data_IF_293140324242
#
_entry.id   IF_293140324242
#
_cell.length_a   1.000
_cell.length_b   1.000
_cell.length_c   1.000
_cell.angle_alpha   90.00
_cell.angle_beta   90.00
_cell.angle_gamma   90.00
#
_symmetry.space_group_name_H-M   'P 1'
#
loop_
_entity.id
_entity.type
_entity.pdbx_description
1 polymer ?
#
# COMPACT_ATOMS: atom_id res chain seq x y z
N UNK A 1 -9.96 -15.02 29.64
CA UNK A 1 -9.62 -15.47 28.63
C UNK A 1 -10.14 -14.54 27.41
N UNK A 2 -9.31 -14.77 26.47
CA UNK A 2 -8.35 -14.01 25.32
C UNK A 2 -9.48 -12.27 25.06
N UNK A 3 -8.62 -11.74 25.13
CA UNK A 3 -9.34 -10.54 24.42
C UNK A 3 -9.31 -10.54 22.68
N UNK A 4 -10.12 -10.87 22.29
CA UNK A 4 -10.11 -10.73 21.27
C UNK A 4 -9.97 -8.84 20.72
N UNK A 5 -8.90 -8.54 20.37
CA UNK A 5 -8.43 -7.07 20.00
C UNK A 5 -9.64 -7.18 18.49
N UNK A 6 -10.06 -6.25 18.80
CA UNK A 6 -10.82 -5.41 17.96
C UNK A 6 -10.32 -5.16 16.23
N UNK A 7 -10.50 -6.29 15.58
CA UNK A 7 -9.90 -6.07 13.92
C UNK A 7 -10.31 -4.48 13.23
N UNK A 8 -9.83 -3.64 13.60
CA UNK A 8 -10.23 -2.30 12.74
C UNK A 8 -10.43 -2.50 11.34
N UNK A 9 -11.95 -2.73 11.08
CA UNK A 9 -12.03 -2.90 9.29
C UNK A 9 -11.38 -1.46 8.14
N UNK A 10 -10.73 -0.78 8.43
CA UNK A 10 -9.99 0.65 8.16
C UNK A 10 -8.50 0.43 8.06
N UNK A 11 -8.43 1.26 6.87
CA UNK A 11 -6.97 1.55 6.80
C UNK A 11 -6.94 3.49 7.03
N UNK A 12 -5.77 3.77 8.13
CA UNK A 12 -5.60 5.09 8.05
C UNK A 12 -4.09 5.37 6.83
N UNK A 13 -4.38 6.32 5.91
CA UNK A 13 -3.69 6.97 4.99
C UNK A 13 -3.41 8.36 5.65
N UNK A 14 -2.08 8.99 5.34
CA UNK A 14 -1.31 9.88 6.03
C UNK A 14 -0.49 10.35 4.67
N UNK A 15 -0.29 11.73 4.14
CA UNK A 15 0.96 12.14 3.35
C UNK A 15 2.12 12.80 4.12
N UNK A 16 2.50 12.97 5.56
CA UNK A 16 3.35 13.88 5.83
C UNK A 16 5.17 13.28 5.03
N UNK A 17 4.97 11.55 5.49
CA UNK A 17 6.42 11.65 4.95
C UNK A 17 7.03 11.46 3.51
N UNK A 18 5.80 11.31 2.29
CA UNK A 18 5.95 11.55 1.17
C UNK A 18 5.97 13.12 0.78
N UNK A 19 5.19 13.66 1.44
CA UNK A 19 5.13 15.23 1.51
C UNK A 19 6.37 15.99 1.37
N UNK A 20 7.24 15.25 3.19
CA UNK A 20 8.34 15.89 3.37
C UNK A 20 9.83 15.28 2.34
N UNK A 21 9.74 14.24 1.68
CA UNK A 21 10.15 13.83 0.42
C UNK A 21 9.81 14.82 -0.28
N UNK A 22 9.10 15.12 -1.01
CA UNK A 22 9.23 16.54 -2.06
C UNK A 22 7.91 15.70 -2.87
N UNK A 23 7.12 14.43 -2.77
CA UNK A 23 6.35 14.23 -3.43
C UNK A 23 4.97 15.03 -3.28
N UNK A 24 3.81 14.90 -4.46
CA UNK A 24 3.14 16.35 -4.51
C UNK A 24 1.54 15.38 -5.15
N UNK A 25 0.49 16.39 -5.87
CA UNK A 25 -0.31 15.92 -6.29
C UNK A 25 -0.33 14.93 -7.21
N UNK A 26 0.62 14.64 -7.95
CA UNK A 26 0.56 13.48 -9.10
C UNK A 26 1.30 12.60 -8.54
N UNK A 27 2.03 12.16 -8.09
CA UNK A 27 3.08 11.30 -7.07
C UNK A 27 1.66 10.44 -6.41
N UNK A 28 0.95 11.53 -5.62
CA UNK A 28 -0.39 10.76 -4.44
C UNK A 28 -1.44 10.36 -5.64
N UNK A 29 -1.78 10.68 -7.20
CA UNK A 29 -2.11 10.27 -7.78
C UNK A 29 -1.60 8.63 -8.07
N UNK A 30 -0.35 8.22 -8.31
CA UNK A 30 -0.05 7.26 -8.25
C UNK A 30 -0.06 6.27 -7.62
N UNK A 31 0.41 6.88 -6.28
CA UNK A 31 0.22 6.56 -4.51
C UNK A 31 -1.47 5.38 -4.78
N UNK A 32 -2.10 6.27 -4.77
CA UNK A 32 -3.70 6.04 -5.08
C UNK A 32 -4.08 4.82 -5.74
N UNK A 33 -3.23 4.65 -6.95
CA UNK A 33 -3.33 4.16 -7.74
C UNK A 33 -2.77 2.66 -7.77
N UNK A 34 -1.90 2.14 -6.71
CA UNK A 34 -1.08 1.35 -6.95
C UNK A 34 -1.81 0.88 -5.38
N UNK A 35 -2.37 1.41 -4.37
CA UNK A 35 -3.19 1.17 -2.98
C UNK A 35 -4.50 0.42 -3.84
N UNK A 36 -5.63 1.26 -4.98
CA UNK A 36 -6.11 0.74 -5.37
C UNK A 36 -6.28 -0.65 -5.94
N UNK A 37 -4.95 -0.64 -7.05
CA UNK A 37 -4.49 -1.35 -8.08
C UNK A 37 -4.34 -3.14 -6.62
N UNK A 38 -3.58 -2.94 -5.82
CA UNK A 38 -3.77 -3.95 -4.42
C UNK A 38 -4.96 -4.41 -3.86
N UNK A 39 -6.06 -3.63 -3.76
CA UNK A 39 -6.65 -3.83 -2.72
C UNK A 39 -7.96 -4.53 -3.77
N UNK A 40 -8.14 -4.27 -4.98
CA UNK A 40 -8.51 -4.74 -6.13
C UNK A 40 -8.37 -6.37 -6.07
N UNK A 41 -7.16 -6.87 -6.20
CA UNK A 41 -6.07 -8.23 -6.49
C UNK A 41 -6.49 -8.83 -5.53
N UNK A 42 -6.29 -8.58 -4.23
CA UNK A 42 -6.53 -9.35 -2.66
C UNK A 42 -7.60 -10.02 -2.88
N UNK A 43 -7.19 -11.30 -2.45
CA UNK A 43 -8.61 -12.34 -2.61
C UNK A 43 -8.23 -12.83 -0.80
N UNK A 44 -9.57 -12.36 -0.04
CA UNK A 44 -9.43 -12.77 1.19
C UNK A 44 -9.71 -14.27 1.23
N UNK A 45 -9.38 -14.82 1.92
CA UNK A 45 -9.35 -16.09 2.20
C UNK A 45 -9.90 -16.64 3.75
N UNK A 46 -9.89 -15.64 4.47
CA UNK A 46 -10.36 -15.65 6.27
C UNK A 46 -10.05 -14.44 6.55
N UNK A 47 -10.57 -14.14 7.83
CA UNK A 47 -10.28 -12.90 8.75
C UNK A 47 -8.39 -12.54 8.95
N UNK A 48 -7.50 -13.82 8.63
CA UNK A 48 -6.28 -13.49 8.76
C UNK A 48 -5.41 -13.95 7.57
N UNK A 49 -6.05 -14.15 6.75
CA UNK A 49 -5.58 -14.69 5.17
C UNK A 49 -6.02 -14.39 4.28
N UNK A 50 -4.65 -14.01 3.07
CA UNK A 50 -5.35 -13.58 1.97
C UNK A 50 -4.18 -14.09 0.84
N UNK A 51 -4.84 -14.12 -0.47
CA UNK A 51 -4.28 -14.86 -1.94
C UNK A 51 -4.25 -13.70 -2.85
N UNK A 52 -3.02 -13.58 -3.25
CA UNK A 52 -2.74 -12.28 -4.46
C UNK A 52 -1.64 -13.29 -5.41
N UNK A 53 -1.67 -12.96 -7.00
CA UNK A 53 -0.85 -13.31 -7.28
C UNK A 53 0.68 -12.92 -7.29
N UNK A 54 1.31 -13.79 -7.54
CA UNK A 54 3.17 -13.62 -7.29
C UNK A 54 3.29 -12.60 -8.25
N UNK A 55 2.90 -13.01 -9.59
CA UNK A 55 3.76 -12.02 -10.47
C UNK A 55 3.12 -10.37 -10.38
N UNK A 56 2.18 -10.18 -10.30
CA UNK A 56 1.28 -8.95 -9.92
C UNK A 56 1.78 -8.53 -8.43
N UNK A 57 2.44 -9.06 -7.36
CA UNK A 57 3.10 -8.94 -6.32
C UNK A 57 4.50 -7.76 -6.58
N UNK A 58 4.82 -8.62 -7.28
CA UNK A 58 6.38 -8.45 -7.95
C UNK A 58 6.43 -7.21 -8.15
N UNK A 59 5.82 -7.10 -9.50
CA UNK A 59 5.42 -6.22 -10.56
C UNK A 59 4.72 -4.47 -9.54
N UNK A 60 3.84 -4.82 -9.02
CA UNK A 60 3.61 -3.33 -7.64
C UNK A 60 4.76 -3.19 -6.87
N UNK A 61 5.56 -4.29 -5.99
CA UNK A 61 6.72 -4.29 -5.43
C UNK A 61 7.50 -2.80 -6.43
N UNK A 62 8.20 -3.39 -7.57
CA UNK A 62 8.92 -2.51 -8.72
C UNK A 62 8.21 -1.15 -8.91
N UNK A 63 7.11 -0.96 -9.23
CA UNK A 63 5.99 0.20 -9.11
C UNK A 63 6.81 0.97 -7.76
N UNK A 64 6.59 0.19 -7.04
CA UNK A 64 6.79 1.39 -5.29
C UNK A 64 8.42 1.81 -5.23
N UNK A 65 9.20 0.83 -5.81
CA UNK A 65 10.51 1.22 -5.72
C UNK A 65 10.76 1.97 -6.84
N UNK A 66 10.24 1.65 -7.74
CA UNK A 66 10.68 2.93 -8.86
C UNK A 66 10.21 4.22 -8.29
N UNK A 67 8.89 4.34 -8.45
CA UNK A 67 8.70 5.65 -7.43
C UNK A 67 9.65 6.11 -6.50
N UNK A 68 9.63 5.53 -5.12
CA UNK A 68 10.08 5.95 -3.79
C UNK A 68 11.89 6.57 -4.21
N UNK A 69 12.42 5.89 -5.36
CA UNK A 69 13.50 6.01 -5.83
C UNK A 69 14.24 7.41 -6.17
N UNK A 70 12.93 7.72 -6.75
CA UNK A 70 13.17 8.97 -7.70
C UNK A 70 13.27 10.15 -6.33
N UNK A 71 12.57 9.59 -5.06
CA UNK A 71 13.14 10.52 -3.66
C UNK A 71 13.54 10.08 -2.89
N UNK A 72 14.98 10.08 -2.69
CA UNK A 72 16.03 9.15 -1.93
C UNK A 72 15.61 10.41 -0.56
N UNK A 73 16.55 8.96 0.67
CA UNK A 73 15.93 9.36 1.81
C UNK A 73 17.42 10.46 2.57
N UNK A 74 17.55 11.34 2.71
CA UNK A 74 18.73 12.23 3.47
C UNK A 74 18.48 12.29 4.51
#
# INVERSE_FOLDING_TARGET
PYEQRAATSGIRLGTPIVTRRGMCVEEMGSISGLVTGVLREVKIVSDSEYKMDEFFKERIRTQIKELCGRFPLH
#
